data_IF_093678627185
#
_entry.id   IF_093678627185
#
_cell.length_a   1.000
_cell.length_b   1.000
_cell.length_c   1.000
_cell.angle_alpha   90.00
_cell.angle_beta   90.00
_cell.angle_gamma   90.00
#
_symmetry.space_group_name_H-M   'P 1'
#
loop_
_entity.id
_entity.type
_entity.pdbx_description
1 polymer ?
#
# COMPACT_ATOMS: atom_id res chain seq x y z
N UNK A 1 1.79 -33.15 2.30
CA UNK A 1 1.22 -32.57 2.81
C UNK A 1 0.40 -31.94 2.87
N UNK A 2 -0.73 -31.33 3.50
CA UNK A 2 -2.18 -31.06 3.13
C UNK A 2 -1.95 -29.83 3.25
N UNK A 3 -2.08 -29.53 1.68
CA UNK A 3 -2.02 -27.52 1.63
C UNK A 3 -3.27 -26.98 2.29
N UNK A 4 -3.34 -26.76 2.95
CA UNK A 4 -4.80 -25.62 3.77
C UNK A 4 -4.46 -24.95 2.77
N UNK A 5 -5.53 -24.82 1.58
CA UNK A 5 -5.96 -23.60 0.40
C UNK A 5 -5.73 -22.91 1.57
N UNK A 6 -4.98 -21.46 1.50
CA UNK A 6 -5.12 -20.50 1.98
C UNK A 6 -6.65 -19.70 1.53
N UNK A 7 -7.23 -19.25 2.35
CA UNK A 7 -8.28 -18.05 2.56
C UNK A 7 -7.43 -17.28 2.05
N UNK A 8 -7.67 -16.48 0.70
CA UNK A 8 -7.21 -15.16 0.20
C UNK A 8 -8.29 -14.33 0.43
N UNK A 9 -10.05 -14.97 0.66
CA UNK A 9 -10.92 -13.84 0.34
C UNK A 9 -10.90 -12.31 0.87
N UNK A 10 -10.22 -12.08 1.79
CA UNK A 10 -10.08 -10.65 2.45
C UNK A 10 -9.33 -9.61 1.01
N UNK A 11 -8.33 -10.78 0.48
CA UNK A 11 -7.43 -9.73 -0.38
C UNK A 11 -8.19 -9.67 -1.98
N UNK A 12 -9.44 -10.42 -2.09
CA UNK A 12 -10.24 -10.14 -3.22
C UNK A 12 -11.19 -8.69 -2.89
N UNK A 13 -10.95 -7.91 -4.17
CA UNK A 13 -11.65 -6.46 -3.63
C UNK A 13 -13.18 -6.40 -4.48
N UNK A 14 -13.81 -5.79 -3.69
CA UNK A 14 -15.58 -5.77 -4.13
C UNK A 14 -15.10 -3.85 -4.51
N UNK A 15 -15.21 -3.74 -6.19
CA UNK A 15 -14.72 -2.66 -6.45
C UNK A 15 -15.99 -1.42 -6.41
N UNK A 16 -17.25 -1.93 -6.33
CA UNK A 16 -18.29 -1.16 -6.17
C UNK A 16 -18.15 -0.10 -5.04
N UNK A 17 -17.19 -0.63 -4.11
CA UNK A 17 -16.84 0.11 -3.01
C UNK A 17 -16.07 1.46 -3.22
N UNK A 18 -15.48 1.45 -4.60
CA UNK A 18 -14.82 2.69 -4.86
C UNK A 18 -15.94 4.42 -5.08
N UNK A 19 -17.22 3.46 -5.51
CA UNK A 19 -18.18 4.99 -5.50
C UNK A 19 -18.56 5.61 -4.59
N UNK A 20 -18.51 4.84 -2.62
CA UNK A 20 -18.50 5.31 -1.84
C UNK A 20 -18.14 6.61 -1.51
N UNK A 21 -19.65 7.59 -1.47
CA UNK A 21 -18.92 8.78 -0.48
C UNK A 21 -17.69 8.83 1.09
N UNK A 22 -17.01 9.78 0.87
CA UNK A 22 -15.95 9.60 1.65
C UNK A 22 -15.62 11.10 2.30
N UNK A 23 -15.31 11.20 3.53
CA UNK A 23 -15.12 12.45 4.10
C UNK A 23 -14.13 13.46 3.09
N UNK A 24 -13.95 14.69 3.42
CA UNK A 24 -12.83 15.28 2.61
C UNK A 24 -11.83 15.01 3.39
N UNK A 25 -10.83 15.07 2.86
CA UNK A 25 -8.91 15.00 3.04
C UNK A 25 -8.38 14.34 2.19
N UNK A 26 -7.40 13.94 2.53
CA UNK A 26 -5.91 13.23 1.62
C UNK A 26 -5.83 11.83 2.43
N UNK A 27 -6.34 10.67 1.94
CA UNK A 27 -5.05 9.65 1.90
C UNK A 27 -3.67 9.61 1.37
N UNK A 28 -2.79 9.64 2.10
CA UNK A 28 -1.62 9.02 1.71
C UNK A 28 -1.82 7.23 1.34
N UNK A 29 -1.22 6.78 -0.05
CA UNK A 29 -0.88 4.97 -0.16
C UNK A 29 0.20 4.78 -0.25
N UNK A 30 0.70 4.11 0.46
CA UNK A 30 2.40 3.63 0.67
C UNK A 30 2.27 2.16 0.74
N UNK A 31 3.18 1.67 -1.11
CA UNK A 31 3.11 0.21 -1.01
C UNK A 31 4.71 0.22 -1.18
N UNK A 32 5.02 -0.86 -0.27
CA UNK A 32 6.22 -1.17 -0.09
C UNK A 32 6.86 -2.26 -0.45
N UNK A 33 7.98 -2.81 -0.33
CA UNK A 33 9.22 -4.27 -0.23
C UNK A 33 10.35 -3.78 -0.03
N UNK A 34 10.70 -4.54 0.79
CA UNK A 34 12.31 -4.01 1.45
C UNK A 34 12.73 -2.79 1.09
N UNK A 35 12.09 -1.40 2.03
CA UNK A 35 12.21 -0.30 1.37
C UNK A 35 12.87 0.65 2.75
N UNK A 36 13.79 0.05 3.69
CA UNK A 36 14.07 0.00 4.90
C UNK A 36 15.19 1.48 5.13
N UNK A 37 15.59 1.69 3.51
CA UNK A 37 16.68 3.00 3.54
C UNK A 37 15.89 3.99 3.45
N UNK A 38 14.59 4.38 3.16
CA UNK A 38 14.23 5.53 2.94
C UNK A 38 13.04 5.62 3.02
N UNK A 39 12.63 4.82 3.88
CA UNK A 39 10.99 4.45 4.52
C UNK A 39 10.92 5.30 5.39
N UNK A 40 11.62 5.46 6.73
CA UNK A 40 11.59 6.47 7.97
C UNK A 40 11.21 8.11 7.44
N UNK A 41 12.12 8.70 6.17
CA UNK A 41 12.48 9.46 5.95
C UNK A 41 11.20 10.14 4.97
N UNK A 42 10.84 9.05 4.49
CA UNK A 42 9.62 8.98 3.42
C UNK A 42 8.79 9.56 3.87
N UNK A 43 8.14 9.06 5.23
CA UNK A 43 6.82 8.63 6.09
C UNK A 43 7.28 10.63 6.79
N UNK A 44 8.02 10.58 7.39
CA UNK A 44 7.93 11.75 8.28
C UNK A 44 8.10 13.21 7.17
N UNK A 45 8.67 12.86 6.15
CA UNK A 45 8.04 14.30 5.26
C UNK A 45 7.33 14.50 4.47
N UNK A 46 6.34 13.84 4.32
CA UNK A 46 4.71 13.93 4.19
C UNK A 46 3.47 13.68 5.27
N UNK A 47 3.89 12.91 5.85
CA UNK A 47 2.85 12.38 7.15
C UNK A 47 2.17 13.57 7.78
N UNK A 48 2.86 14.83 7.89
CA UNK A 48 1.79 16.22 8.55
C UNK A 48 0.87 16.32 7.92
N UNK A 49 1.16 16.39 5.73
CA UNK A 49 0.30 16.77 5.52
C UNK A 49 -1.11 16.03 4.76
N UNK A 50 -0.87 14.35 5.13
CA UNK A 50 -1.87 13.84 5.00
C UNK A 50 -2.97 13.73 5.96
N UNK A 51 -4.45 13.71 6.16
CA UNK A 51 -5.25 12.85 7.17
C UNK A 51 -5.01 11.62 7.56
N UNK A 52 -4.87 10.52 6.51
CA UNK A 52 -4.28 9.30 6.88
C UNK A 52 -3.24 8.76 5.94
N UNK A 53 -2.13 7.69 6.53
CA UNK A 53 -1.47 7.06 5.61
C UNK A 53 -1.98 5.21 5.69
N UNK A 54 -2.13 5.00 4.49
CA UNK A 54 -2.39 3.32 4.44
C UNK A 54 -1.10 3.20 4.03
N UNK A 55 -0.21 2.71 4.82
CA UNK A 55 0.66 1.64 4.61
C UNK A 55 0.49 -0.03 4.65
N UNK A 56 1.20 -0.29 2.82
CA UNK A 56 0.48 -2.08 2.81
C UNK A 56 2.02 -2.14 2.65
N UNK A 57 2.44 -3.54 3.11
CA UNK A 57 4.08 -4.28 3.02
C UNK A 57 4.17 -5.54 2.55
N UNK A 58 4.83 -6.36 1.78
CA UNK A 58 4.12 -7.65 1.37
C UNK A 58 5.97 -8.37 1.51
N UNK A 59 5.83 -9.52 1.99
CA UNK A 59 7.18 -10.19 2.08
C UNK A 59 8.95 -9.54 2.42
N UNK A 60 8.61 -8.58 3.48
CA UNK A 60 9.80 -7.87 3.35
C UNK A 60 10.90 -8.53 4.41
N UNK A 61 11.99 -9.03 4.14
CA UNK A 61 12.97 -10.10 5.00
C UNK A 61 14.07 -8.75 5.78
N UNK A 62 13.61 -7.16 5.87
CA UNK A 62 14.39 -6.48 6.02
C UNK A 62 13.75 -5.66 7.28
N UNK A 63 14.40 -4.13 7.50
CA UNK A 63 13.90 -3.44 8.84
C UNK A 63 11.95 -2.69 8.51
N UNK A 64 11.87 -3.54 7.20
CA UNK A 64 11.00 -2.23 6.84
C UNK A 64 9.36 -2.53 7.96
N UNK A 65 9.10 -3.69 8.01
CA UNK A 65 7.97 -4.15 8.60
C UNK A 65 8.24 -3.50 10.71
N UNK A 66 9.39 -3.21 10.79
CA UNK A 66 9.71 -2.56 12.06
C UNK A 66 9.77 -1.23 11.98
N UNK A 67 10.14 -0.82 11.02
CA UNK A 67 10.12 0.96 10.85
C UNK A 67 8.29 1.28 10.28
N UNK A 68 7.29 0.46 9.89
CA UNK A 68 6.06 0.64 9.88
C UNK A 68 5.62 0.75 11.28
N UNK A 69 5.80 -0.42 12.11
CA UNK A 69 5.11 -0.61 13.23
C UNK A 69 5.69 0.56 14.51
N UNK A 70 7.14 1.20 14.60
CA UNK A 70 6.96 2.26 15.07
C UNK A 70 6.80 3.45 14.63
N UNK A 71 6.64 3.85 13.27
CA UNK A 71 5.48 4.88 13.06
C UNK A 71 4.05 5.19 13.37
N UNK A 72 3.48 4.09 13.16
CA UNK A 72 2.09 3.88 13.65
C UNK A 72 1.86 3.73 15.25
N UNK A 73 3.14 3.82 15.98
CA UNK A 73 2.94 4.20 17.33
C UNK A 73 3.64 4.93 17.82
N UNK A 74 3.99 6.33 16.94
CA UNK A 74 4.27 7.36 16.32
C UNK A 74 3.01 8.11 16.09
N UNK A 75 2.42 7.86 15.33
CA UNK A 75 1.03 8.50 14.39
C UNK A 75 0.27 7.64 14.53
N UNK A 76 -0.92 7.10 15.72
CA UNK A 76 -1.15 6.24 15.88
C UNK A 76 -3.25 6.48 15.15
N UNK A 77 -3.18 7.71 15.33
CA UNK A 77 -4.29 8.16 14.75
C UNK A 77 -4.20 8.42 12.74
N UNK A 78 -3.37 8.69 12.36
CA UNK A 78 -2.39 9.11 11.00
C UNK A 78 -2.29 7.68 10.26
N UNK A 79 -1.84 6.37 11.17
CA UNK A 79 -1.24 5.78 9.90
C UNK A 79 -1.63 4.09 10.32
N UNK A 80 -2.14 3.56 9.43
CA UNK A 80 -2.73 2.12 9.42
C UNK A 80 -2.00 1.40 8.35
N UNK A 81 -1.50 -0.01 8.94
CA UNK A 81 -0.69 -0.81 8.41
C UNK A 81 -1.61 -2.35 8.03
N UNK A 82 -1.54 -2.79 6.95
CA UNK A 82 -1.51 -3.89 6.60
C UNK A 82 -0.65 -4.77 5.92
N UNK A 83 -0.63 -5.74 6.20
CA UNK A 83 0.20 -6.83 5.99
C UNK A 83 -0.62 -7.61 4.48
N UNK A 84 0.04 -7.22 3.16
CA UNK A 84 -0.15 -8.41 1.91
C UNK A 84 0.20 -9.96 1.88
N UNK A 85 -0.29 -10.93 2.36
CA UNK A 85 0.20 -11.86 2.32
C UNK A 85 0.24 -12.99 0.73
N UNK A 86 -1.13 -12.66 -0.18
CA UNK A 86 -0.77 -13.17 -1.60
C UNK A 86 0.54 -12.73 -1.89
N UNK A 87 1.20 -14.13 -2.43
CA UNK A 87 2.71 -14.03 -3.47
C UNK A 87 2.38 -12.77 -4.81
N UNK A 88 2.88 -11.95 -4.97
CA UNK A 88 2.78 -11.04 -6.31
C UNK A 88 4.12 -11.03 -6.95
N UNK A 89 3.67 -11.56 -8.02
CA UNK A 89 4.57 -11.70 -9.22
C UNK A 89 5.55 -10.41 -9.30
N UNK A 90 6.45 -10.33 -9.33
CA UNK A 90 7.96 -9.42 -9.39
C UNK A 90 7.82 -8.58 -11.10
N UNK A 91 8.16 -7.70 -10.94
CA UNK A 91 8.46 -6.86 -12.81
C UNK A 91 9.04 -7.34 -13.28
N UNK A 92 10.80 -8.24 -12.58
CA UNK A 92 11.31 -8.53 -13.73
C UNK A 92 11.07 -10.23 -13.78
N UNK A 93 10.28 -10.31 -14.94
CA UNK A 93 10.10 -11.85 -14.75
C UNK A 93 11.12 -12.87 -16.13
N UNK A 94 10.98 -14.19 -15.61
CA UNK A 94 11.29 -14.86 -16.84
C UNK A 94 9.95 -15.33 -17.62
N UNK A 95 10.54 -15.69 -18.86
CA UNK A 95 9.70 -15.76 -19.99
C UNK A 95 8.03 -16.94 -19.77
N UNK A 96 9.06 -17.81 -19.00
CA UNK A 96 7.82 -19.07 -18.52
C UNK A 96 7.13 -17.87 -17.47
N UNK A 97 6.91 -17.39 -16.80
CA UNK A 97 6.35 -16.95 -15.72
C UNK A 97 5.74 -15.88 -16.05
N UNK A 98 5.88 -14.84 -16.83
CA UNK A 98 5.20 -13.62 -17.91
C UNK A 98 3.95 -14.58 -18.57
N UNK A 99 4.24 -15.75 -19.47
CA UNK A 99 3.17 -16.14 -20.05
C UNK A 99 2.31 -16.72 -18.88
N UNK A 100 2.32 -17.44 -17.56
CA UNK A 100 1.61 -17.75 -16.55
C UNK A 100 0.76 -16.53 -16.04
N UNK A 101 1.27 -15.74 -16.10
CA UNK A 101 0.91 -14.49 -15.57
C UNK A 101 -0.22 -13.43 -16.40
N UNK A 102 -0.05 -13.68 -17.71
CA UNK A 102 -0.90 -13.47 -19.24
C UNK A 102 -1.99 -14.71 -18.95
N UNK A 103 -2.33 -15.31 -18.19
CA UNK A 103 -3.13 -15.73 -18.51
C UNK A 103 -4.29 -15.94 -17.11
N UNK A 104 -3.41 -14.90 -16.32
CA UNK A 104 -4.51 -14.82 -14.58
C UNK A 104 -5.50 -13.87 -15.33
N UNK A 105 -6.76 -13.86 -14.00
CA UNK A 105 -7.20 -13.12 -14.40
C UNK A 105 -7.33 -11.61 -14.06
N UNK A 106 -7.92 -10.53 -14.66
CA UNK A 106 -7.21 -8.95 -14.67
C UNK A 106 -7.57 -8.13 -12.95
N UNK A 107 -8.37 -9.08 -12.22
CA UNK A 107 -8.11 -8.89 -11.05
C UNK A 107 -7.74 -9.78 -9.99
N UNK A 108 -6.93 -10.20 -10.47
CA UNK A 108 -6.01 -11.61 -9.43
C UNK A 108 -5.09 -10.69 -8.68
N UNK A 109 -5.43 -11.48 -7.42
CA UNK A 109 -4.46 -10.84 -6.23
C UNK A 109 -2.89 -10.85 -6.39
N UNK A 110 -2.40 -11.72 -7.22
CA UNK A 110 -1.48 -12.15 -7.53
C UNK A 110 -0.30 -11.21 -8.50
N UNK A 111 -1.28 -10.57 -9.25
CA UNK A 111 -1.20 -9.19 -9.85
C UNK A 111 -1.04 -7.94 -9.01
N UNK A 112 -0.01 -6.98 -9.66
CA UNK A 112 0.34 -5.58 -8.93
C UNK A 112 -0.99 -4.95 -8.78
N UNK A 113 -2.01 -4.93 -10.04
CA UNK A 113 -3.20 -4.37 -9.90
C UNK A 113 -3.99 -5.42 -9.00
N UNK A 114 -3.61 -6.07 -8.45
CA UNK A 114 -4.74 -7.01 -7.42
C UNK A 114 -4.40 -6.23 -5.96
N UNK A 115 -2.47 -6.17 -5.83
CA UNK A 115 -2.32 -5.76 -4.57
C UNK A 115 -2.83 -4.24 -4.45
N UNK A 116 -2.52 -3.33 -5.44
CA UNK A 116 -2.70 -1.58 -5.75
C UNK A 116 -4.20 -1.85 -5.16
N UNK A 117 -5.17 -2.13 -5.82
CA UNK A 117 -6.60 -2.40 -5.18
C UNK A 117 -7.08 -2.78 -4.23
N UNK A 118 -6.19 -3.56 -3.45
CA UNK A 118 -6.55 -4.09 -2.22
C UNK A 118 -5.41 -2.72 -1.50
N UNK A 119 -4.46 -2.14 -1.39
CA UNK A 119 -4.19 -0.82 -0.83
C UNK A 119 -5.74 0.40 -1.49
N UNK A 120 -5.63 0.60 -2.18
CA UNK A 120 -6.81 1.48 -2.55
C UNK A 120 -8.32 1.06 -1.47
N UNK A 121 -8.48 -0.36 -1.75
CA UNK A 121 -9.62 -0.46 -0.57
C UNK A 121 -10.14 -0.07 0.80
N UNK A 122 -8.76 0.17 1.14
CA UNK A 122 -8.48 0.60 2.71
C UNK A 122 -8.77 2.13 2.66
N UNK A 123 -8.82 3.28 1.66
CA UNK A 123 -8.68 4.10 1.97
C UNK A 123 -10.44 5.17 2.46
N UNK A 124 -10.07 5.89 3.03
CA UNK A 124 -10.92 6.50 4.14
C UNK A 124 -11.58 7.77 3.31
N UNK A 125 -10.71 8.40 3.04
CA UNK A 125 -10.84 9.79 2.42
C UNK A 125 -10.95 10.17 0.91
N UNK A 126 -11.93 11.05 0.88
CA UNK A 126 -12.16 11.24 -0.85
C UNK A 126 -10.73 11.49 -1.78
N UNK A 127 -9.73 12.05 -1.36
CA UNK A 127 -8.52 12.29 -2.42
C UNK A 127 -7.58 11.08 -1.42
N UNK A 128 -6.70 10.41 -2.83
CA UNK A 128 -5.68 9.65 -2.42
C UNK A 128 -4.66 9.74 -3.29
N UNK A 129 -3.67 9.73 -2.48
CA UNK A 129 -2.27 10.26 -3.17
C UNK A 129 -1.36 8.81 -3.52
N UNK A 130 -0.62 8.38 -3.97
CA UNK A 130 0.36 7.45 -4.11
C UNK A 130 1.32 7.74 -4.02
N UNK A 131 2.51 7.21 -2.77
CA UNK A 131 3.71 7.53 -1.93
C UNK A 131 4.24 6.64 -2.16
N UNK A 132 5.66 6.47 -2.82
CA UNK A 132 6.87 5.76 -2.73
C UNK A 132 7.55 5.79 -1.92
N UNK A 133 8.19 4.75 -1.77
CA UNK A 133 8.91 4.49 -0.29
C UNK A 133 10.23 5.20 -0.44
N UNK A 134 10.87 5.87 -1.45
CA UNK A 134 11.60 6.58 -1.84
C UNK A 134 11.48 7.90 -2.24
N UNK A 135 10.60 8.31 -1.98
CA UNK A 135 10.47 9.72 -1.94
C UNK A 135 10.01 10.71 -0.88
N UNK A 136 10.60 11.65 -0.55
CA UNK A 136 11.13 12.85 0.07
C UNK A 136 10.38 13.57 -0.59
N UNK A 137 9.29 14.34 0.23
CA UNK A 137 8.37 15.57 0.34
C UNK A 137 8.50 16.71 1.08
N UNK A 138 8.45 18.15 0.76
CA UNK A 138 9.06 19.27 0.86
C UNK A 138 7.64 19.39 1.46
N UNK A 139 7.96 19.23 3.19
CA UNK A 139 6.54 19.16 3.90
C UNK A 139 5.97 20.30 4.31
N UNK A 140 6.35 21.20 3.97
CA UNK A 140 5.43 22.56 4.10
C UNK A 140 4.82 22.66 2.76
N UNK A 141 5.44 22.69 1.45
CA UNK A 141 4.54 22.61 0.22
C UNK A 141 3.65 21.51 0.18
N UNK A 142 4.48 20.26 0.29
CA UNK A 142 2.98 19.31 0.43
C UNK A 142 2.14 19.32 1.19
N UNK A 143 2.19 19.67 2.61
CA UNK A 143 0.77 19.99 3.40
C UNK A 143 -0.05 21.36 2.93
N UNK A 144 0.59 22.26 2.42
CA UNK A 144 -0.21 23.05 1.63
C UNK A 144 -1.07 22.95 0.52
N UNK A 145 -0.51 21.53 -0.11
CA UNK A 145 -1.69 20.83 -1.49
C UNK A 145 -2.72 20.08 -0.52
N UNK A 146 -2.21 19.64 0.07
CA UNK A 146 -3.33 18.37 0.79
C UNK A 146 -4.45 19.36 1.61
N UNK A 147 -4.19 20.91 2.59
CA UNK A 147 -5.12 21.47 2.85
C UNK A 147 -5.59 22.38 1.62
N UNK A 148 -5.41 22.22 0.53
CA UNK A 148 -6.57 23.53 -0.35
C UNK A 148 -7.57 22.79 -0.71
#
# INVERSE_FOLDING_TARGET
MNSKQQDYTEYAVDLSQLTKERPLGVTGILRCQNSADFLDACIESCIEGLDELIAVYHNCTDETANILKRKQSKYPDKIKIFEYHPYIYPIDLADEQFQEIMNLPKDSIHLLSGYTNYAISKVTYRYAIKIDSDQLFFSESFKKYCDA
#
